data_IF_452431844161
#
_entry.id   IF_452431844161
#
_cell.length_a   1.000
_cell.length_b   1.000
_cell.length_c   1.000
_cell.angle_alpha   90.00
_cell.angle_beta   90.00
_cell.angle_gamma   90.00
#
_symmetry.space_group_name_H-M   'P 1'
#
loop_
_entity.id
_entity.type
_entity.pdbx_description
1 polymer ?
#
# COMPACT_ATOMS: atom_id res chain seq x y z
N UNK A 1 -5.98 13.37 -32.08
CA UNK A 1 -4.98 11.99 -32.16
C UNK A 1 -5.27 11.30 -31.28
N UNK A 2 -5.82 10.33 -31.88
CA UNK A 2 -6.47 8.89 -30.47
C UNK A 2 -5.81 8.74 -29.08
N UNK A 3 -7.10 9.38 -28.09
CA UNK A 3 -7.16 9.29 -27.42
C UNK A 3 -6.73 7.63 -26.63
N UNK A 4 -5.58 7.38 -26.69
CA UNK A 4 -5.28 5.84 -26.30
C UNK A 4 -5.65 4.99 -24.74
N UNK A 5 -6.82 4.84 -24.70
CA UNK A 5 -6.75 4.31 -23.16
C UNK A 5 -5.98 3.18 -22.66
N UNK A 6 -4.67 3.56 -21.94
CA UNK A 6 -3.92 2.60 -21.58
C UNK A 6 -4.58 1.30 -20.60
N UNK A 7 -4.40 0.05 -20.53
CA UNK A 7 -4.81 -0.89 -19.93
C UNK A 7 -4.27 -1.80 -19.38
N UNK A 8 -3.70 -1.69 -18.00
CA UNK A 8 -2.71 -2.18 -17.51
C UNK A 8 -3.53 -3.64 -16.68
N UNK A 9 -2.47 -4.66 -17.10
CA UNK A 9 -2.78 -5.93 -16.16
C UNK A 9 -2.43 -6.56 -15.36
N UNK A 10 -2.67 -6.38 -14.55
CA UNK A 10 -1.68 -7.14 -13.22
C UNK A 10 -2.61 -8.66 -12.39
N UNK A 11 -1.39 -9.14 -11.73
CA UNK A 11 -2.07 -9.99 -11.11
C UNK A 11 -3.48 -9.76 -9.71
N UNK A 12 -4.49 -10.75 -10.11
CA UNK A 12 -5.26 -10.78 -8.89
C UNK A 12 -4.55 -11.52 -7.62
N UNK A 13 -4.90 -10.46 -6.93
CA UNK A 13 -3.92 -10.84 -5.26
C UNK A 13 -5.73 -11.03 -4.27
N UNK A 14 -6.34 -11.11 -4.75
CA UNK A 14 -7.93 -10.98 -3.67
C UNK A 14 -8.49 -10.15 -3.60
N UNK A 15 -9.55 -9.58 -2.50
CA UNK A 15 -10.74 -8.60 -2.67
C UNK A 15 -10.41 -7.89 -1.52
N UNK A 16 -9.52 -8.65 -0.44
CA UNK A 16 -8.91 -7.96 0.91
C UNK A 16 -7.79 -7.42 1.01
N UNK A 17 -7.73 -6.15 1.70
CA UNK A 17 -6.62 -4.88 2.19
C UNK A 17 -6.09 -4.99 3.45
N UNK A 18 -5.34 -4.19 4.27
CA UNK A 18 -5.02 -4.52 5.19
C UNK A 18 -5.77 -3.64 6.11
N UNK A 19 -6.38 -2.56 5.64
CA UNK A 19 -7.41 -1.41 5.57
C UNK A 19 -8.68 -2.28 6.32
N UNK A 20 -9.48 -3.29 5.42
CA UNK A 20 -9.94 -3.86 5.53
C UNK A 20 -9.62 -5.11 7.34
N UNK A 21 -8.84 -5.10 7.22
CA UNK A 21 -8.56 -6.11 8.45
C UNK A 21 -8.32 -5.21 9.73
N UNK A 22 -8.20 -3.68 9.78
CA UNK A 22 -7.63 -3.26 10.85
C UNK A 22 -8.97 -2.36 11.37
N UNK A 23 -9.62 -1.95 10.07
CA UNK A 23 -10.70 -0.99 10.57
C UNK A 23 -12.24 -1.67 10.39
N UNK A 24 -12.09 -2.93 9.62
CA UNK A 24 -13.27 -3.25 9.96
C UNK A 24 -13.78 -3.11 8.19
N UNK A 25 -14.41 -3.51 7.37
CA UNK A 25 -15.51 -3.27 6.38
C UNK A 25 -16.60 -2.91 7.01
N UNK A 26 -17.28 -1.40 6.94
CA UNK A 26 -18.24 -1.08 7.16
C UNK A 26 -19.34 -2.22 6.50
N UNK A 27 -19.83 -3.01 7.05
CA UNK A 27 -20.70 -4.01 6.93
C UNK A 27 -21.36 -3.95 5.66
N UNK A 28 -21.39 -5.36 4.54
CA UNK A 28 -21.75 -5.80 3.40
C UNK A 28 -21.21 -7.38 3.04
N UNK A 29 -22.40 -7.80 2.95
CA UNK A 29 -22.54 -9.43 2.49
C UNK A 29 -21.54 -10.46 3.09
N UNK A 30 -21.95 -11.63 3.95
CA UNK A 30 -22.82 -11.78 3.90
C UNK A 30 -23.15 -12.45 5.19
N UNK A 31 -24.21 -12.37 5.96
CA UNK A 31 -25.00 -12.80 6.94
C UNK A 31 -25.41 -14.38 6.14
N UNK A 32 -24.52 -15.37 6.43
CA UNK A 32 -25.19 -16.20 6.47
C UNK A 32 -25.84 -16.99 8.38
N UNK A 33 -26.84 -17.09 8.18
CA UNK A 33 -27.71 -17.28 9.39
C UNK A 33 -26.91 -18.73 9.63
N UNK A 34 -26.30 -19.09 10.60
CA UNK A 34 -26.67 -20.27 11.64
C UNK A 34 -25.93 -19.83 12.93
N UNK A 35 -26.57 -20.05 13.62
CA UNK A 35 -26.39 -20.19 15.58
C UNK A 35 -24.71 -20.30 16.12
N UNK A 36 -24.95 -19.73 16.97
CA UNK A 36 -24.33 -19.69 18.14
C UNK A 36 -23.12 -18.98 18.46
N UNK A 37 -23.13 -17.70 19.82
CA UNK A 37 -21.95 -17.13 20.12
C UNK A 37 -20.73 -15.87 19.25
N UNK A 38 -21.58 -15.16 19.53
CA UNK A 38 -20.06 -13.96 19.21
C UNK A 38 -19.79 -12.94 17.53
N UNK A 39 -20.44 -11.76 17.88
CA UNK A 39 -20.14 -11.10 16.92
C UNK A 39 -18.78 -10.21 17.58
N UNK A 40 -17.82 -11.17 17.42
CA UNK A 40 -16.24 -10.47 17.93
C UNK A 40 -15.71 -9.83 16.35
N UNK A 41 -15.78 -8.84 16.49
CA UNK A 41 -14.29 -8.02 16.14
C UNK A 41 -13.02 -9.25 15.99
N UNK A 42 -12.36 -9.73 14.69
CA UNK A 42 -11.07 -10.42 14.98
C UNK A 42 -10.39 -9.88 14.63
N UNK A 43 -10.17 -9.20 15.75
CA UNK A 43 -8.69 -8.22 15.58
C UNK A 43 -7.72 -8.86 15.74
N UNK A 44 -7.09 -8.31 14.52
CA UNK A 44 -5.51 -8.80 13.90
C UNK A 44 -4.40 -9.47 15.55
N UNK A 45 -4.22 -11.07 15.37
CA UNK A 45 -3.23 -11.41 16.05
C UNK A 45 -1.98 -11.15 16.08
N UNK A 46 -1.39 -11.02 17.16
CA UNK A 46 0.02 -10.49 16.91
C UNK A 46 0.75 -11.08 16.72
N UNK A 47 0.55 -12.50 16.04
CA UNK A 47 1.24 -13.65 15.35
C UNK A 47 1.25 -13.13 13.73
N UNK A 48 -0.43 -12.93 13.04
CA UNK A 48 -0.58 -12.14 11.69
C UNK A 48 0.27 -10.80 11.97
N UNK A 49 -0.38 -10.14 12.93
CA UNK A 49 0.39 -8.69 12.54
C UNK A 49 2.04 -8.69 12.39
N UNK A 50 2.65 -9.30 13.44
CA UNK A 50 4.31 -9.79 12.82
C UNK A 50 4.64 -10.58 11.26
N UNK A 51 3.40 -11.45 11.04
CA UNK A 51 3.55 -12.20 9.70
C UNK A 51 3.77 -10.95 8.19
N UNK A 52 2.33 -10.01 8.40
CA UNK A 52 2.06 -9.42 7.78
C UNK A 52 3.27 -8.39 7.44
N UNK A 53 3.91 -7.82 8.64
CA UNK A 53 4.36 -6.61 8.77
C UNK A 53 6.18 -7.26 7.97
N UNK A 54 6.18 -8.35 8.67
CA UNK A 54 7.57 -9.11 7.43
C UNK A 54 7.58 -8.95 6.19
N UNK A 55 5.96 -9.61 5.80
CA UNK A 55 5.83 -9.68 4.02
C UNK A 55 6.28 -7.95 3.55
N UNK A 56 5.75 -7.05 3.86
CA UNK A 56 5.87 -5.39 4.35
C UNK A 56 7.23 -5.17 3.65
N UNK A 57 7.47 -5.25 4.87
CA UNK A 57 9.09 -4.88 5.28
C UNK A 57 10.36 -5.85 3.86
N UNK A 58 9.72 -7.20 3.52
CA UNK A 58 10.47 -8.02 2.78
C UNK A 58 10.31 -7.42 1.65
N UNK A 59 8.95 -6.65 0.89
CA UNK A 59 8.34 -5.72 -0.28
C UNK A 59 9.12 -4.43 -0.40
N UNK A 60 9.51 -3.51 0.76
CA UNK A 60 10.06 -2.10 0.67
C UNK A 60 11.19 -2.56 0.58
N UNK A 61 12.00 -3.64 1.55
CA UNK A 61 13.54 -3.64 1.17
C UNK A 61 13.60 -3.92 -0.35
N UNK A 62 13.20 -4.93 -1.67
CA UNK A 62 13.15 -5.05 -2.61
C UNK A 62 12.91 -4.09 -3.51
N UNK A 63 11.80 -3.15 -3.12
CA UNK A 63 11.52 -1.75 -3.52
C UNK A 63 12.59 -1.00 -3.77
N UNK A 64 12.93 -1.00 -2.40
CA UNK A 64 14.72 0.61 -2.15
C UNK A 64 15.92 -0.44 -2.90
N UNK A 65 16.02 -1.92 -2.76
CA UNK A 65 17.00 -1.65 -3.53
C UNK A 65 16.82 -1.70 -5.13
N UNK A 66 16.17 -1.71 -5.36
CA UNK A 66 15.71 -1.31 -6.78
C UNK A 66 15.82 0.57 -7.00
N UNK A 67 16.26 1.36 -6.26
CA UNK A 67 16.15 2.61 -5.98
C UNK A 67 14.46 3.17 -6.15
N UNK A 68 13.67 2.46 -5.40
CA UNK A 68 12.25 2.69 -5.75
C UNK A 68 11.38 3.30 -4.59
N UNK A 69 10.95 4.46 -4.50
CA UNK A 69 10.36 4.80 -2.88
C UNK A 69 8.81 4.84 -3.43
N UNK A 70 7.96 3.87 -2.93
CA UNK A 70 6.35 4.01 -3.10
C UNK A 70 5.52 5.50 -2.90
N UNK A 71 5.63 6.08 -1.77
CA UNK A 71 5.13 7.05 -1.35
C UNK A 71 3.78 7.72 -1.23
N UNK A 72 2.98 6.26 -1.32
CA UNK A 72 1.63 6.03 -0.84
C UNK A 72 1.45 4.45 -0.02
N UNK A 73 2.26 4.46 0.86
CA UNK A 73 2.08 3.43 1.40
C UNK A 73 1.15 3.55 2.79
N UNK A 74 0.04 2.83 2.90
CA UNK A 74 -1.20 2.65 3.93
C UNK A 74 -1.84 1.30 3.68
N UNK A 75 -2.62 1.35 4.40
CA UNK A 75 -3.09 -0.31 4.69
C UNK A 75 -3.76 -0.45 3.54
N UNK A 76 -4.55 0.86 2.43
CA UNK A 76 -5.26 0.36 1.54
C UNK A 76 -4.74 -0.12 0.47
N UNK A 77 -3.61 0.36 0.55
CA UNK A 77 -2.40 0.09 -0.30
C UNK A 77 -1.54 -1.13 -0.26
N UNK A 78 -2.08 -1.97 0.52
CA UNK A 78 -1.29 -3.88 0.66
C UNK A 78 -2.52 -4.62 1.02
N UNK A 79 -2.31 -5.20 -0.14
CA UNK A 79 -3.51 -6.31 -0.20
C UNK A 79 -3.03 -7.62 0.23
N UNK A 80 -3.95 -8.32 0.86
CA UNK A 80 -3.77 -9.47 0.87
C UNK A 80 -4.35 -10.49 0.08
N UNK A 81 -3.32 -11.75 -0.26
CA UNK A 81 -4.21 -13.02 -1.30
C UNK A 81 -4.77 -14.06 0.10
N UNK A 82 -5.33 -14.56 -1.16
CA UNK A 82 -5.91 -15.82 -0.37
C UNK A 82 -5.10 -17.05 0.83
N UNK A 83 -3.60 -16.43 0.30
CA UNK A 83 -2.57 -17.45 1.00
C UNK A 83 -2.45 -17.10 1.67
N UNK A 84 -3.22 -15.57 2.73
CA UNK A 84 -2.90 -14.99 3.48
C UNK A 84 -1.41 -14.43 4.20
N UNK A 85 -0.67 -13.79 2.13
CA UNK A 85 0.23 -12.75 2.26
C UNK A 85 0.04 -11.33 2.24
N UNK A 86 0.69 -10.81 2.43
CA UNK A 86 0.52 -9.28 2.20
C UNK A 86 1.28 -8.87 0.73
N UNK A 87 1.18 -8.20 0.19
CA UNK A 87 1.68 -8.11 -1.46
C UNK A 87 1.25 -6.00 -1.49
N UNK A 88 2.34 -5.58 -1.75
CA UNK A 88 2.14 -3.60 -1.76
C UNK A 88 1.60 -4.01 -3.29
N UNK A 89 0.63 -2.48 -3.36
CA UNK A 89 0.02 -2.22 -4.53
C UNK A 89 0.17 -0.88 -4.80
N UNK A 90 -0.22 -0.24 -5.85
CA UNK A 90 -0.64 1.07 -6.10
C UNK A 90 0.91 1.97 -6.47
N UNK A 91 1.18 1.96 -7.08
CA UNK A 91 2.45 2.28 -7.71
C UNK A 91 2.30 3.85 -8.33
N UNK A 92 0.93 4.28 -8.14
CA UNK A 92 0.83 5.50 -9.22
C UNK A 92 1.61 6.57 -8.67
N UNK A 93 2.07 6.77 -7.15
CA UNK A 93 2.50 7.84 -6.47
C UNK A 93 4.13 7.96 -6.84
N UNK A 94 4.41 6.27 -6.90
CA UNK A 94 5.81 5.68 -6.72
C UNK A 94 7.29 6.40 -7.48
N UNK A 95 8.03 6.62 -7.49
CA UNK A 95 9.33 7.37 -7.76
C UNK A 95 10.40 6.56 -8.18
N UNK A 96 10.99 6.26 -9.32
CA UNK A 96 12.84 5.96 -8.95
C UNK A 96 13.65 6.60 -8.92
N UNK A 97 14.33 6.72 -8.41
CA UNK A 97 15.56 7.98 -7.59
C UNK A 97 16.81 7.27 -8.46
N UNK A 98 16.59 8.01 -9.71
CA UNK A 98 17.70 8.01 -10.91
C UNK A 98 18.97 9.28 -9.77
N UNK A 99 20.14 9.19 -10.03
CA UNK A 99 21.37 9.71 -9.77
C UNK A 99 21.58 11.10 -10.37
N UNK A 100 20.79 11.39 -11.32
CA UNK A 100 21.11 12.32 -12.23
C UNK A 100 20.60 13.71 -11.54
N UNK A 101 22.03 14.36 -12.02
CA UNK A 101 22.31 15.82 -11.26
C UNK A 101 21.30 16.53 -12.67
N UNK A 102 19.98 16.44 -13.31
CA UNK A 102 19.26 17.12 -14.27
C UNK A 102 17.82 17.02 -13.84
N UNK A 103 17.68 16.99 -12.89
CA UNK A 103 16.09 17.29 -12.37
C UNK A 103 15.51 18.37 -11.17
N UNK A 104 16.04 19.58 -12.38
CA UNK A 104 15.38 20.63 -11.96
C UNK A 104 14.00 20.60 -11.69
N UNK A 105 13.53 20.64 -10.06
CA UNK A 105 12.04 21.26 -10.08
C UNK A 105 11.09 20.36 -10.35
N UNK A 106 10.82 18.85 -10.46
CA UNK A 106 9.87 18.21 -9.87
C UNK A 106 9.37 18.53 -8.49
N UNK A 107 8.96 19.65 -8.53
CA UNK A 107 8.10 20.20 -7.30
C UNK A 107 6.65 20.23 -7.04
N UNK A 108 5.79 19.55 -8.51
CA UNK A 108 4.71 19.56 -9.11
C UNK A 108 4.12 18.10 -9.42
N UNK A 109 3.81 17.64 -8.55
CA UNK A 109 2.63 16.39 -8.64
C UNK A 109 3.08 15.35 -7.16
N UNK A 110 3.03 16.01 -6.39
CA UNK A 110 3.20 14.72 -5.25
C UNK A 110 2.26 13.93 -4.55
N UNK A 111 2.18 13.15 -5.63
CA UNK A 111 0.74 12.49 -5.17
C UNK A 111 0.75 11.91 -3.75
N UNK A 112 -0.42 11.04 -3.33
CA UNK A 112 -0.72 9.94 -2.46
C UNK A 112 -1.05 10.70 -1.23
N UNK A 113 -1.32 9.52 -0.23
CA UNK A 113 -2.09 10.32 1.10
C UNK A 113 -1.20 11.19 2.17
N UNK A 114 -2.08 11.98 2.08
CA UNK A 114 -1.76 13.35 3.02
C UNK A 114 -1.63 12.78 4.67
N UNK A 115 -2.08 11.99 4.74
CA UNK A 115 -2.17 11.44 6.17
C UNK A 115 -1.13 10.33 6.65
N UNK A 116 -0.53 9.71 5.65
CA UNK A 116 0.70 9.21 5.76
C UNK A 116 1.94 9.37 4.86
N UNK A 117 1.97 10.74 5.01
CA UNK A 117 3.19 11.21 4.12
C UNK A 117 4.10 11.79 5.24
N UNK A 118 5.17 11.21 4.58
CA UNK A 118 6.89 11.77 5.94
C UNK A 118 6.37 13.31 5.98
N UNK A 119 7.24 13.99 7.12
CA UNK A 119 7.03 15.48 7.46
C UNK A 119 8.09 15.99 6.95
N UNK A 120 9.34 15.12 6.06
CA UNK A 120 10.30 16.03 4.73
C UNK A 120 9.73 16.10 3.73
N UNK A 121 8.86 15.24 3.37
CA UNK A 121 7.80 15.68 2.03
C UNK A 121 6.98 16.99 2.38
N UNK A 122 6.15 16.63 3.45
CA UNK A 122 5.71 18.00 3.35
C UNK A 122 5.95 19.29 3.54
N UNK A 123 7.69 19.37 3.82
CA UNK A 123 8.32 20.77 3.46
C UNK A 123 8.77 20.44 2.36
N UNK A 124 8.72 19.95 1.36
CA UNK A 124 8.91 19.51 0.20
C UNK A 124 10.66 19.32 -0.08
N UNK A 125 11.21 18.56 0.73
CA UNK A 125 12.48 18.05 0.66
C UNK A 125 12.43 16.70 -0.26
N UNK A 126 13.68 16.47 -0.52
CA UNK A 126 14.13 15.89 -1.31
C UNK A 126 13.63 14.40 -1.22
N UNK A 127 12.63 14.04 -1.90
CA UNK A 127 12.59 12.09 -1.55
C UNK A 127 13.18 11.02 -1.82
N UNK A 128 13.68 10.26 -0.64
CA UNK A 128 14.30 9.46 -0.28
C UNK A 128 13.73 8.30 0.41
N UNK A 129 14.48 6.85 -0.05
CA UNK A 129 13.43 5.48 0.57
C UNK A 129 13.10 5.48 2.04
N UNK A 130 13.14 6.02 3.04
CA UNK A 130 13.44 6.55 4.18
C UNK A 130 12.09 7.43 4.58
N UNK A 131 11.16 8.21 3.68
CA UNK A 131 9.77 8.48 3.33
C UNK A 131 9.00 7.98 3.24
N UNK A 132 9.06 6.65 3.17
CA UNK A 132 8.29 5.12 3.07
C UNK A 132 8.36 4.96 4.62
#
# INVERSE_FOLDING_TARGET
SQDSLGTIIMEYVGNSTLHHVIYGTGSMTTKRKDNGLGCGHESLSIMQSLSYSCDIVAGLVFLHSQLIAHLDLKPANIFITEQNVCKIGDFGCSQKLEDTMSSSLQLCQQGGTYTHRAPELLKGERVTPKAD
#
